data_IF_870649830500
#
_entry.id   IF_870649830500
#
_cell.length_a   1.000
_cell.length_b   1.000
_cell.length_c   1.000
_cell.angle_alpha   90.00
_cell.angle_beta   90.00
_cell.angle_gamma   90.00
#
_symmetry.space_group_name_H-M   'P 1'
#
loop_
_entity.id
_entity.type
_entity.pdbx_description
1 polymer ?
#
# COMPACT_ATOMS: atom_id res chain seq x y z
N UNK A 1 15.84 -6.39 9.98
CA UNK A 1 14.29 -5.75 9.75
C UNK A 1 13.58 -7.09 9.79
N UNK A 2 12.08 -6.71 9.97
CA UNK A 2 11.49 -8.06 10.07
C UNK A 2 11.14 -8.26 8.66
N UNK A 3 11.15 -9.54 8.33
CA UNK A 3 10.30 -10.24 7.01
C UNK A 3 9.21 -9.60 7.06
N UNK A 4 8.98 -8.85 5.67
CA UNK A 4 7.57 -8.19 5.27
C UNK A 4 6.98 -9.26 5.06
N UNK A 5 5.55 -9.89 5.90
CA UNK A 5 5.04 -11.16 5.51
C UNK A 5 4.03 -11.72 6.78
N UNK A 6 4.26 -11.53 7.85
CA UNK A 6 3.56 -12.07 8.82
C UNK A 6 3.42 -10.94 9.66
N UNK A 7 2.01 -10.38 9.42
CA UNK A 7 1.62 -9.32 10.12
C UNK A 7 1.03 -9.79 11.51
N UNK A 8 0.47 -10.84 11.67
CA UNK A 8 -0.43 -11.55 12.75
C UNK A 8 0.56 -11.60 13.93
N UNK A 9 1.84 -11.41 13.73
CA UNK A 9 2.79 -11.24 14.74
C UNK A 9 3.51 -10.17 15.14
N UNK A 10 2.84 -9.03 15.05
CA UNK A 10 3.46 -7.37 14.82
C UNK A 10 2.73 -7.19 16.95
N UNK A 11 3.96 -6.98 17.57
CA UNK A 11 3.66 -6.21 18.48
C UNK A 11 2.26 -5.60 19.18
N UNK A 12 1.54 -5.51 20.08
CA UNK A 12 -0.05 -4.68 20.25
C UNK A 12 0.71 -3.14 20.09
N UNK A 13 1.39 -2.85 21.24
CA UNK A 13 2.19 -1.10 21.17
C UNK A 13 2.92 -0.93 20.06
N UNK A 14 2.79 -1.04 18.78
CA UNK A 14 3.50 -0.83 17.22
C UNK A 14 2.24 0.09 16.45
N UNK A 15 2.67 0.10 15.49
CA UNK A 15 2.17 0.93 13.86
C UNK A 15 2.56 -0.11 13.28
N UNK A 16 1.27 -0.86 12.33
CA UNK A 16 1.96 -1.07 10.95
C UNK A 16 1.16 -0.06 9.99
N UNK A 17 2.66 -0.25 9.07
CA UNK A 17 2.13 0.85 7.87
C UNK A 17 2.65 0.07 6.57
N UNK A 18 2.48 0.39 5.50
CA UNK A 18 3.15 -0.29 4.31
C UNK A 18 4.31 0.51 3.77
N UNK A 19 4.40 1.71 4.34
CA UNK A 19 6.19 2.17 4.22
C UNK A 19 5.35 3.77 4.61
N UNK A 20 6.59 4.44 4.73
CA UNK A 20 6.91 5.91 5.22
C UNK A 20 7.61 6.61 4.35
N UNK A 21 7.42 7.92 3.81
CA UNK A 21 7.61 8.85 3.05
C UNK A 21 8.97 8.45 2.54
N UNK A 22 10.21 7.95 3.13
CA UNK A 22 11.19 7.41 2.87
C UNK A 22 11.51 6.00 1.93
N UNK A 23 10.24 5.47 1.65
CA UNK A 23 10.22 4.14 1.41
C UNK A 23 9.23 4.34 -0.26
N UNK A 24 9.66 3.62 -1.03
CA UNK A 24 8.62 3.37 -2.23
C UNK A 24 7.17 3.08 -1.82
N UNK A 25 6.03 3.93 -2.47
CA UNK A 25 4.62 3.12 -2.19
C UNK A 25 4.76 1.82 -2.79
N UNK A 26 3.72 1.40 -2.53
CA UNK A 26 3.51 -0.52 -2.17
C UNK A 26 3.31 -1.07 -3.81
N UNK A 27 2.92 -0.09 -4.69
CA UNK A 27 3.15 -0.05 -6.32
C UNK A 27 4.08 -0.11 -6.34
N UNK A 28 5.32 0.84 -6.29
CA UNK A 28 6.76 0.85 -6.72
C UNK A 28 7.53 -0.33 -5.99
N UNK A 29 7.17 -0.90 -4.80
CA UNK A 29 8.07 -1.75 -3.97
C UNK A 29 7.62 -3.03 -5.05
N UNK A 30 6.49 -3.11 -5.24
CA UNK A 30 6.30 -4.40 -6.18
C UNK A 30 7.17 -4.54 -7.56
N UNK A 31 7.35 -3.72 -7.34
CA UNK A 31 8.58 -3.67 -8.99
C UNK A 31 10.13 -3.73 -8.73
N UNK A 32 10.61 -3.47 -7.57
CA UNK A 32 11.74 -3.68 -6.94
C UNK A 32 12.54 -4.12 -7.41
N UNK A 33 12.70 -5.50 -6.98
CA UNK A 33 12.79 -6.96 -6.50
C UNK A 33 12.10 -8.14 -7.28
N UNK A 34 12.59 -8.75 -7.91
CA UNK A 34 10.94 -10.02 -8.37
C UNK A 34 11.28 -11.06 -7.09
N UNK A 35 12.64 -11.68 -6.75
CA UNK A 35 12.68 -12.34 -5.87
C UNK A 35 11.95 -12.32 -4.31
N UNK A 36 12.29 -11.49 -4.38
CA UNK A 36 11.09 -10.32 -2.73
C UNK A 36 9.40 -10.62 -3.08
N UNK A 37 9.17 -10.34 -4.25
CA UNK A 37 7.81 -10.18 -4.84
C UNK A 37 7.07 -11.48 -4.99
N UNK A 38 8.15 -12.44 -5.59
CA UNK A 38 7.57 -13.72 -5.65
C UNK A 38 7.58 -14.34 -4.57
N UNK A 39 8.12 -14.34 -3.61
CA UNK A 39 8.74 -15.03 -2.09
C UNK A 39 6.99 -13.91 -1.14
N UNK A 40 6.55 -13.06 -1.61
CA UNK A 40 5.59 -12.60 -0.49
C UNK A 40 4.15 -12.79 -1.30
N UNK A 41 4.22 -12.97 -2.69
CA UNK A 41 3.02 -13.24 -3.39
C UNK A 41 2.39 -14.79 -2.86
N UNK A 42 3.57 -16.60 -3.00
CA UNK A 42 3.36 -16.92 -2.98
C UNK A 42 3.02 -17.35 -1.20
N UNK A 43 3.99 -16.77 -0.41
CA UNK A 43 4.17 -17.08 0.98
C UNK A 43 2.96 -16.06 1.74
N UNK A 44 2.97 -14.98 1.30
CA UNK A 44 2.05 -14.15 2.12
C UNK A 44 0.62 -14.15 1.60
N UNK A 45 0.23 -14.10 0.51
CA UNK A 45 -0.12 -14.00 -0.40
C UNK A 45 -1.35 -15.20 -0.71
N UNK A 46 -0.67 -16.07 -0.02
CA UNK A 46 -1.14 -17.65 -0.93
C UNK A 46 -1.78 -17.39 -1.83
N UNK A 47 -1.17 -17.20 -2.95
CA UNK A 47 -1.67 -17.34 -4.37
C UNK A 47 -0.87 -18.17 -5.12
N UNK A 48 -1.27 -19.18 -5.70
CA UNK A 48 -0.44 -19.82 -7.05
C UNK A 48 -0.32 -18.88 -8.19
N UNK A 49 0.47 -19.43 -9.61
CA UNK A 49 0.46 -18.94 -10.57
C UNK A 49 1.69 -18.41 -10.77
N UNK A 50 2.03 -17.87 -12.14
CA UNK A 50 3.04 -16.27 -12.01
C UNK A 50 2.40 -15.05 -11.36
N UNK A 51 3.38 -14.30 -10.97
CA UNK A 51 3.52 -12.97 -10.46
C UNK A 51 3.05 -11.99 -11.08
N UNK A 52 1.60 -11.33 -10.90
CA UNK A 52 1.47 -9.96 -11.91
C UNK A 52 2.50 -9.10 -12.16
N UNK A 53 2.51 -8.09 -13.02
CA UNK A 53 3.90 -7.43 -13.53
C UNK A 53 3.54 -6.15 -12.60
N UNK A 54 2.30 -5.79 -12.63
CA UNK A 54 1.76 -4.49 -11.75
C UNK A 54 1.16 -4.95 -10.49
N UNK A 55 1.45 -4.07 -9.25
CA UNK A 55 0.43 -4.29 -8.28
C UNK A 55 -0.97 -4.37 -8.81
N UNK A 56 -1.76 -4.92 -9.18
CA UNK A 56 -3.39 -5.06 -9.43
C UNK A 56 -3.76 -4.02 -8.33
N UNK A 57 -5.08 -3.52 -8.45
CA UNK A 57 -5.88 -2.62 -7.18
C UNK A 57 -6.21 -4.08 -6.01
N UNK A 58 -6.84 -5.24 -6.54
CA UNK A 58 -7.15 -6.73 -6.09
C UNK A 58 -5.79 -6.88 -5.07
N UNK A 59 -4.85 -6.94 -5.76
CA UNK A 59 -3.41 -7.24 -4.99
C UNK A 59 -3.17 -6.24 -4.06
N UNK A 60 -3.06 -4.57 -4.18
CA UNK A 60 -3.15 -3.69 -3.35
C UNK A 60 -4.00 -4.06 -2.46
N UNK A 61 -4.89 -3.83 -2.33
CA UNK A 61 -6.45 -4.18 -1.77
C UNK A 61 -6.13 -5.79 -0.37
N UNK A 62 -5.43 -6.50 -0.76
CA UNK A 62 -5.49 -7.82 -0.13
C UNK A 62 -4.35 -7.78 0.81
N UNK A 63 -3.18 -6.43 0.37
CA UNK A 63 -2.16 -6.34 1.18
C UNK A 63 -2.50 -5.50 1.88
N UNK A 64 -3.16 -4.46 1.92
CA UNK A 64 -4.02 -3.19 2.85
C UNK A 64 -4.34 -4.15 4.10
N UNK A 65 -5.71 -5.16 3.69
CA UNK A 65 -6.10 -6.34 3.95
C UNK A 65 -5.17 -6.53 5.33
N UNK A 66 -4.38 -7.15 4.89
CA UNK A 66 -3.55 -7.94 5.71
C UNK A 66 -2.92 -7.45 6.57
N UNK A 67 -2.63 -6.17 6.31
CA UNK A 67 -2.17 -4.72 7.16
C UNK A 67 -3.39 -4.06 8.27
N UNK A 68 -4.27 -4.36 8.37
CA UNK A 68 -5.86 -4.30 8.57
C UNK A 68 -5.87 -5.14 9.68
N UNK A 69 -5.51 -6.58 9.44
CA UNK A 69 -5.42 -7.72 10.23
C UNK A 69 -4.43 -7.60 11.08
N UNK A 70 -3.51 -6.87 11.18
CA UNK A 70 -2.55 -6.87 12.00
C UNK A 70 -2.76 -7.08 13.66
N UNK A 71 -2.25 -7.12 14.16
CA UNK A 71 -2.60 -6.81 15.67
C UNK A 71 -2.16 -5.45 16.21
N UNK A 72 -1.57 -4.69 15.91
CA UNK A 72 -0.57 -3.33 16.35
C UNK A 72 -1.66 -2.63 16.21
N UNK A 73 -1.48 -1.50 17.28
CA UNK A 73 -2.64 -0.63 18.03
C UNK A 73 -2.95 0.26 16.38
N UNK A 74 -2.07 0.68 15.89
CA UNK A 74 -2.36 1.67 14.98
C UNK A 74 -2.21 1.03 13.41
N UNK A 75 -2.93 1.24 12.45
CA UNK A 75 -2.62 1.06 11.19
C UNK A 75 -2.86 2.46 10.45
N UNK A 76 -1.53 2.86 10.07
CA UNK A 76 -1.33 3.93 9.13
C UNK A 76 -0.76 3.95 7.88
N UNK A 77 -1.74 4.28 6.83
CA UNK A 77 -1.31 4.02 5.10
C UNK A 77 -0.86 5.39 4.53
N UNK A 78 0.45 5.42 3.55
CA UNK A 78 0.48 6.55 3.24
C UNK A 78 -0.92 6.27 1.66
N UNK A 79 -0.68 7.82 1.81
CA UNK A 79 -2.25 7.93 0.73
C UNK A 79 -2.40 7.31 -0.86
N UNK A 80 -1.42 7.41 -0.89
CA UNK A 80 -0.71 6.68 -2.49
C UNK A 80 -1.45 5.22 -2.44
N UNK A 81 -1.60 4.72 -1.57
CA UNK A 81 -1.60 3.09 -1.07
C UNK A 81 -2.94 2.98 -1.07
N UNK A 82 -3.79 3.73 -0.15
CA UNK A 82 -5.26 3.95 -0.07
C UNK A 82 -5.59 3.71 -1.81
N UNK A 83 -5.26 4.88 -2.35
CA UNK A 83 -5.60 5.33 -3.86
C UNK A 83 -5.47 4.33 -4.69
N UNK A 84 -4.18 3.31 -4.65
CA UNK A 84 -4.12 2.18 -5.26
C UNK A 84 -5.29 1.12 -5.34
N UNK A 85 -5.91 1.04 -3.98
CA UNK A 85 -6.81 0.15 -4.05
C UNK A 85 -7.88 0.18 -5.34
N UNK A 86 -7.77 1.33 -5.78
CA UNK A 86 -9.08 1.51 -6.86
C UNK A 86 -8.28 1.57 -8.22
N UNK A 87 -8.52 1.23 -9.02
CA UNK A 87 -8.03 1.43 -10.69
C UNK A 87 -8.47 2.79 -10.94
N UNK A 88 -9.25 3.60 -10.66
CA UNK A 88 -9.62 4.54 -10.79
C UNK A 88 -8.97 6.28 -10.08
N UNK A 89 -8.99 5.42 -8.87
CA UNK A 89 -8.35 6.36 -8.09
C UNK A 89 -6.55 6.74 -8.27
N UNK A 90 -5.81 5.98 -8.48
CA UNK A 90 -4.56 5.88 -8.69
C UNK A 90 -3.90 6.52 -9.21
N UNK A 91 -2.68 6.86 -9.36
CA UNK A 91 -1.85 7.65 -10.37
C UNK A 91 -1.34 6.49 -11.97
N UNK A 92 -1.46 7.45 -13.07
CA UNK A 92 -1.09 6.40 -13.95
C UNK A 92 0.44 6.67 -13.97
N UNK A 93 0.78 7.29 -13.79
CA UNK A 93 2.78 7.09 -13.50
C UNK A 93 2.99 7.10 -12.17
N UNK A 94 3.41 5.66 -11.75
CA UNK A 94 4.33 5.65 -10.52
C UNK A 94 5.63 5.96 -10.55
N UNK A 95 6.66 6.76 -11.55
CA UNK A 95 7.31 7.19 -10.83
C UNK A 95 7.53 8.46 -10.65
N UNK A 96 6.14 9.36 -9.98
CA UNK A 96 5.68 10.28 -9.79
C UNK A 96 5.46 9.84 -8.12
N UNK A 97 4.96 9.10 -7.77
CA UNK A 97 4.05 8.73 -6.20
C UNK A 97 4.85 8.59 -5.33
N UNK A 98 6.24 8.46 -5.55
CA UNK A 98 7.18 8.67 -4.55
C UNK A 98 7.48 9.64 -4.23
N UNK A 99 7.21 10.26 -2.91
CA UNK A 99 7.32 11.31 -2.33
C UNK A 99 8.75 11.59 -2.05
N UNK A 100 9.63 11.12 -1.42
CA UNK A 100 11.14 11.05 -0.80
C UNK A 100 12.17 9.53 -1.68
N UNK A 101 13.38 10.11 -1.96
CA UNK A 101 14.11 9.06 -2.05
C UNK A 101 15.55 9.57 -1.38
N UNK A 102 15.68 8.66 -0.19
CA UNK A 102 16.32 9.19 0.34
C UNK A 102 18.16 9.18 0.40
N UNK A 103 18.42 8.07 -0.83
CA UNK A 103 19.95 8.20 -1.40
C UNK A 103 20.00 9.26 -1.93
N UNK A 104 19.21 10.26 -2.84
CA UNK A 104 19.20 11.64 -3.75
C UNK A 104 19.23 12.71 -2.97
N UNK A 105 19.96 12.83 -2.25
CA UNK A 105 20.41 14.46 -1.52
C UNK A 105 19.66 15.32 -2.99
N UNK A 106 19.76 15.75 -3.57
CA UNK A 106 18.68 16.52 -4.12
C UNK A 106 18.12 16.35 -5.03
N UNK A 107 16.97 15.24 -4.04
CA UNK A 107 15.48 14.73 -4.58
C UNK A 107 14.78 15.90 -4.19
N UNK A 108 13.37 16.05 -5.04
CA UNK A 108 12.42 17.45 -4.58
C UNK A 108 11.13 16.49 -3.83
N UNK A 109 10.89 17.07 -2.71
CA UNK A 109 9.46 16.68 -2.61
C UNK A 109 8.21 17.39 -3.29
N UNK A 110 8.50 16.85 -4.47
CA UNK A 110 7.45 17.18 -5.24
C UNK A 110 5.67 16.58 -5.64
N UNK A 111 5.82 15.62 -4.85
CA UNK A 111 4.66 14.82 -4.97
C UNK A 111 3.34 15.44 -4.78
N UNK A 112 2.41 15.26 -5.26
CA UNK A 112 0.50 15.90 -5.20
C UNK A 112 -0.36 14.50 -5.89
N UNK A 113 -1.34 14.45 -5.42
CA UNK A 113 -2.16 13.64 -5.46
C UNK A 113 -2.85 14.02 -7.17
N UNK A 114 -3.00 12.95 -7.89
CA UNK A 114 -3.49 13.02 -9.49
C UNK A 114 -4.68 13.26 -9.12
N UNK A 115 -5.38 13.83 -8.27
CA UNK A 115 -6.98 14.27 -7.56
C UNK A 115 -7.31 15.60 -6.78
N UNK A 116 -8.03 16.70 -7.02
CA UNK A 116 -8.32 17.45 -6.14
C UNK A 116 -9.09 16.85 -4.87
N UNK A 117 -8.65 17.10 -3.68
CA UNK A 117 -9.43 16.39 -2.61
C UNK A 117 -11.19 17.08 -2.34
N UNK A 118 -12.15 17.79 -2.98
CA UNK A 118 -12.92 17.91 -3.08
C UNK A 118 -13.80 17.13 -4.10
N UNK A 119 -12.94 16.19 -4.68
CA UNK A 119 -13.29 15.08 -5.96
C UNK A 119 -13.21 14.43 -5.03
N UNK A 120 -12.48 13.69 -4.25
CA UNK A 120 -12.10 12.58 -3.45
C UNK A 120 -13.31 12.15 -1.99
N UNK A 121 -13.63 13.48 -1.85
CA UNK A 121 -14.80 13.49 -0.57
C UNK A 121 -16.20 13.07 -1.73
N UNK A 122 -16.12 13.56 -3.03
CA UNK A 122 -17.38 12.98 -3.54
C UNK A 122 -17.11 11.52 -4.24
N UNK A 123 -16.51 10.98 -4.16
CA UNK A 123 -15.79 9.62 -4.76
C UNK A 123 -16.28 8.53 -3.59
N UNK A 124 -17.66 8.74 -3.79
CA UNK A 124 -18.76 7.54 -2.86
C UNK A 124 -18.20 6.42 -2.49
N UNK A 125 -18.52 5.39 -3.52
CA UNK A 125 -17.89 4.15 -4.33
C UNK A 125 -16.61 3.90 -3.14
N UNK A 126 -15.81 4.83 -3.43
CA UNK A 126 -14.16 4.11 -2.74
C UNK A 126 -14.04 4.92 -1.59
N UNK A 127 -14.53 5.53 -1.06
CA UNK A 127 -14.94 6.05 0.29
C UNK A 127 -15.28 4.61 1.60
N UNK A 128 -16.86 4.62 0.44
CA UNK A 128 -17.42 3.04 1.21
C UNK A 128 -16.44 1.91 1.15
N UNK A 129 -15.68 1.92 -0.22
CA UNK A 129 -14.73 0.20 0.24
C UNK A 129 -14.02 1.02 1.09
N UNK A 130 -13.29 1.73 1.35
CA UNK A 130 -12.24 1.66 2.39
C UNK A 130 -12.93 1.74 3.90
N UNK A 131 -14.43 2.09 3.83
CA UNK A 131 -14.71 2.24 5.37
C UNK A 131 -14.68 0.84 5.50
N UNK A 132 -15.93 0.17 4.45
CA UNK A 132 -16.04 -1.31 4.53
C UNK A 132 -14.66 -2.54 4.99
N UNK A 133 -13.27 -1.80 4.53
CA UNK A 133 -12.43 -3.06 4.48
C UNK A 133 -11.96 -2.42 5.98
N UNK A 134 -11.87 -0.93 6.51
CA UNK A 134 -11.71 -1.16 8.10
C UNK A 134 -12.70 -1.74 8.78
N UNK A 135 -14.09 -1.95 9.02
CA UNK A 135 -15.18 -2.12 9.81
C UNK A 135 -15.13 -3.60 9.03
N UNK A 136 -14.53 -4.37 8.42
CA UNK A 136 -14.46 -5.61 8.69
C UNK A 136 -13.63 -6.12 9.22
N UNK A 137 -12.11 -5.66 9.30
CA UNK A 137 -11.29 -6.02 9.64
C UNK A 137 -11.06 -5.15 11.53
N UNK A 138 -12.26 -4.47 12.20
CA UNK A 138 -12.48 -4.65 13.35
C UNK A 138 -11.68 -3.12 13.92
N UNK A 139 -11.08 -2.33 13.31
CA UNK A 139 -10.33 -1.52 12.66
C UNK A 139 -11.03 0.00 13.30
#
# INVERSE_FOLDING_TARGET
>A
MGRVGETAHFPYYSVCTTGTHDMSTLRGWWKEDKGEIEDYYHRVLRKDGEITEDCTPDINKQIIEHLLQSPSMLAIFPLQDWLSINGLMRGTNLSIERINIPSNPAHHWKYRMNLYVENLLQEKNFNDEIKELIQRNKR
#
